data_IF_777911140366
#
_entry.id   IF_777911140366
#
_cell.length_a   1.000
_cell.length_b   1.000
_cell.length_c   1.000
_cell.angle_alpha   90.00
_cell.angle_beta   90.00
_cell.angle_gamma   90.00
#
_symmetry.space_group_name_H-M   'P 1'
#
loop_
_entity.id
_entity.type
_entity.pdbx_description
1 polymer ?
#
# COMPACT_ATOMS: atom_id res chain seq x y z
N UNK A 1 7.18 -1.49 -3.61
CA UNK A 1 6.02 -0.99 -2.59
C UNK A 1 5.72 0.62 -2.85
N UNK A 2 6.78 1.15 -3.77
CA UNK A 2 6.17 2.46 -4.29
C UNK A 2 5.34 2.61 -5.56
N UNK A 3 5.79 1.52 -6.42
CA UNK A 3 5.08 1.26 -7.74
C UNK A 3 3.40 1.25 -7.47
N UNK A 4 2.90 1.04 -5.99
CA UNK A 4 1.77 1.13 -5.76
C UNK A 4 1.09 2.20 -5.45
N UNK A 5 1.71 3.77 -5.30
CA UNK A 5 1.81 5.10 -5.06
C UNK A 5 1.93 5.47 -6.18
N UNK A 6 3.06 5.46 -7.19
CA UNK A 6 3.22 6.38 -8.24
C UNK A 6 4.48 5.31 -9.23
N UNK A 7 4.34 5.84 -10.26
CA UNK A 7 5.42 4.96 -11.07
C UNK A 7 5.49 6.24 -12.47
N UNK A 8 6.40 6.68 -12.67
CA UNK A 8 7.04 7.76 -13.96
C UNK A 8 7.68 6.55 -14.74
N UNK A 9 7.65 5.21 -14.74
CA UNK A 9 8.71 4.36 -15.62
C UNK A 9 7.56 4.05 -16.84
N UNK A 10 8.18 4.22 -17.51
CA UNK A 10 7.84 3.84 -19.28
C UNK A 10 8.33 2.54 -19.17
N UNK A 11 6.88 1.83 -19.13
CA UNK A 11 7.45 0.39 -19.92
C UNK A 11 7.07 -0.07 -21.35
N UNK A 12 8.48 -0.24 -22.43
CA UNK A 12 8.28 -0.80 -23.24
C UNK A 12 7.17 -2.04 -23.57
N UNK A 13 6.32 -1.42 -24.14
CA UNK A 13 4.98 -2.57 -24.32
C UNK A 13 5.30 -3.06 -25.95
N UNK A 14 6.04 -2.59 -26.35
CA UNK A 14 6.73 -3.03 -27.73
C UNK A 14 6.14 -4.30 -27.69
N UNK A 15 6.07 -5.57 -28.72
CA UNK A 15 6.10 -6.48 -28.96
C UNK A 15 4.69 -7.86 -28.98
N UNK A 16 4.00 -7.12 -28.36
CA UNK A 16 2.43 -8.53 -28.11
C UNK A 16 1.36 -7.74 -28.84
N UNK A 17 0.92 -8.08 -30.38
CA UNK A 17 -0.49 -7.40 -30.38
C UNK A 17 -1.30 -7.39 -29.75
N UNK A 18 -1.63 -8.67 -29.53
CA UNK A 18 -2.94 -8.61 -28.88
C UNK A 18 -2.90 -7.81 -27.53
N UNK A 19 -1.59 -7.58 -26.82
CA UNK A 19 -1.71 -6.45 -25.90
C UNK A 19 -1.88 -4.93 -26.17
N UNK A 20 -0.61 -4.58 -27.33
CA UNK A 20 -1.25 -3.45 -27.94
C UNK A 20 -2.90 -2.88 -28.33
N UNK A 21 -3.56 -4.07 -28.88
CA UNK A 21 -4.59 -3.86 -29.07
C UNK A 21 -5.92 -3.46 -28.11
N UNK A 22 -4.82 -4.01 -26.80
CA UNK A 22 -6.37 -3.53 -25.96
C UNK A 22 -5.95 -2.47 -25.08
N UNK A 23 -4.41 -2.30 -25.20
CA UNK A 23 -3.99 -1.22 -24.26
C UNK A 23 -4.44 0.02 -25.21
N UNK A 24 -3.95 -0.03 -26.37
CA UNK A 24 -4.03 0.71 -27.39
C UNK A 24 -5.40 2.07 -27.24
N UNK A 25 -6.96 1.41 -27.05
CA UNK A 25 -7.83 2.61 -26.49
C UNK A 25 -7.34 2.63 -25.52
N UNK A 26 -6.88 2.29 -24.15
CA UNK A 26 -6.40 3.35 -23.24
C UNK A 26 -5.49 4.54 -23.62
N UNK A 27 -5.11 4.17 -23.95
CA UNK A 27 -3.58 5.32 -23.99
C UNK A 27 -3.86 6.42 -25.64
N UNK A 28 -4.76 5.89 -26.50
CA UNK A 28 -4.99 6.98 -28.29
C UNK A 28 -6.76 7.35 -27.64
N UNK A 29 -7.19 6.55 -27.35
CA UNK A 29 -8.83 6.81 -27.48
C UNK A 29 -9.10 8.33 -26.41
N UNK A 30 -8.28 8.44 -25.08
CA UNK A 30 -8.46 9.18 -24.41
C UNK A 30 -10.01 9.05 -23.29
N UNK A 31 -10.32 7.51 -23.35
CA UNK A 31 -11.43 7.25 -22.79
C UNK A 31 -11.33 7.10 -21.58
N UNK A 32 -10.17 7.12 -20.51
CA UNK A 32 -10.14 7.34 -19.35
C UNK A 32 -9.81 8.10 -18.95
N UNK A 33 -9.29 9.39 -18.62
CA UNK A 33 -9.15 10.62 -18.23
C UNK A 33 -7.93 10.31 -17.11
N UNK A 34 -6.56 10.46 -17.57
CA UNK A 34 -5.44 10.79 -16.63
C UNK A 34 -6.37 11.49 -15.52
N UNK A 35 -6.12 10.75 -14.12
CA UNK A 35 -6.69 11.16 -13.46
C UNK A 35 -5.79 13.00 -12.80
N UNK A 36 -6.29 13.76 -12.98
CA UNK A 36 -5.54 15.01 -12.61
C UNK A 36 -4.73 15.21 -11.33
N UNK A 37 -3.80 15.33 -11.15
CA UNK A 37 -2.98 15.20 -10.12
C UNK A 37 -3.59 16.13 -8.74
N UNK A 38 -4.59 16.51 -9.30
CA UNK A 38 -5.49 17.48 -7.69
C UNK A 38 -6.02 16.81 -7.01
N UNK A 39 -5.01 16.18 -5.99
CA UNK A 39 -5.56 15.22 -5.16
C UNK A 39 -4.90 15.52 -3.69
N UNK A 40 -5.83 16.15 -2.91
CA UNK A 40 -5.77 16.23 -1.24
C UNK A 40 -5.94 14.78 -1.20
N UNK A 41 -6.68 13.95 -2.02
CA UNK A 41 -7.36 12.52 -0.79
C UNK A 41 -6.86 11.36 -2.36
N UNK A 42 -4.85 10.78 -2.53
CA UNK A 42 -5.01 10.29 -3.21
C UNK A 42 -5.79 8.52 -2.42
N UNK A 43 -6.36 7.97 -3.04
CA UNK A 43 -7.30 6.94 -3.25
C UNK A 43 -6.76 5.85 -4.50
N UNK A 44 -7.25 4.16 -4.48
CA UNK A 44 -6.54 3.60 -5.44
C UNK A 44 -7.89 3.17 -6.02
N UNK A 45 -7.52 2.65 -7.26
CA UNK A 45 -8.70 1.99 -8.03
C UNK A 45 -8.20 0.39 -8.44
N UNK A 46 -9.26 0.01 -8.36
CA UNK A 46 -8.96 -1.84 -8.82
C UNK A 46 -9.62 -2.03 -10.41
N UNK A 47 -8.54 -2.62 -11.21
CA UNK A 47 -8.84 -2.91 -12.64
C UNK A 47 -8.91 -4.44 -12.55
N UNK A 48 -9.94 -4.55 -13.21
CA UNK A 48 -10.50 -6.14 -13.13
C UNK A 48 -10.49 -6.37 -14.96
N UNK A 49 -8.77 -6.45 -14.98
CA UNK A 49 -7.97 -6.71 -16.13
C UNK A 49 -7.05 -7.77 -16.08
N UNK A 50 -6.85 -8.67 -16.78
CA UNK A 50 -5.95 -9.49 -17.08
C UNK A 50 -4.32 -8.85 -16.92
N UNK A 51 -4.21 -7.55 -17.16
CA UNK A 51 -3.12 -6.60 -17.09
C UNK A 51 -2.73 -6.07 -16.05
N UNK A 52 -1.83 -6.47 -15.07
CA UNK A 52 -2.17 -6.64 -13.72
C UNK A 52 -1.38 -4.41 -13.75
N UNK A 53 -0.72 -4.69 -14.13
CA UNK A 53 0.00 -3.13 -14.19
C UNK A 53 -0.56 -1.73 -15.58
N UNK A 54 -1.71 -2.17 -15.19
CA UNK A 54 -2.75 -1.24 -16.15
C UNK A 54 -2.78 0.36 -15.45
N UNK A 55 -2.89 0.27 -14.17
CA UNK A 55 -2.61 1.19 -13.29
C UNK A 55 -1.65 2.32 -13.56
N UNK A 56 -0.38 2.04 -13.66
CA UNK A 56 0.62 2.53 -14.08
C UNK A 56 0.55 3.27 -15.29
N UNK A 57 0.41 2.54 -15.86
CA UNK A 57 0.26 2.88 -17.33
C UNK A 57 -1.06 4.47 -17.69
N UNK A 58 -2.08 4.46 -16.59
CA UNK A 58 -3.33 5.24 -16.97
C UNK A 58 -2.98 6.52 -15.59
N UNK A 59 -1.85 6.51 -15.02
CA UNK A 59 -1.15 7.44 -14.27
C UNK A 59 -2.15 7.10 -12.39
N UNK A 60 -2.67 6.21 -12.32
CA UNK A 60 -3.94 5.65 -11.36
C UNK A 60 -2.85 4.92 -10.29
N UNK A 61 -3.18 4.99 -8.93
CA UNK A 61 -2.58 3.92 -7.71
C UNK A 61 -3.65 2.97 -8.06
N UNK A 62 -2.96 1.81 -8.07
CA UNK A 62 -3.97 0.83 -8.08
C UNK A 62 -3.92 -0.89 -6.93
N UNK A 63 -4.50 -1.80 -6.76
CA UNK A 63 -4.21 -2.90 -6.29
C UNK A 63 -3.98 -4.06 -6.75
N UNK A 64 -3.78 -3.48 -8.70
CA UNK A 64 -3.93 -4.61 -9.77
C UNK A 64 -1.83 -4.34 -9.71
N UNK A 65 -1.43 -5.40 -9.49
CA UNK A 65 0.11 -5.09 -9.89
C UNK A 65 0.93 -6.73 -10.13
N UNK A 66 1.77 -6.50 -10.65
CA UNK A 66 2.65 -7.34 -11.15
C UNK A 66 4.36 -6.76 -10.52
N UNK A 67 5.02 -7.90 -10.09
CA UNK A 67 6.12 -7.01 -9.47
C UNK A 67 7.67 -8.56 -9.14
N UNK A 68 8.40 -8.46 -10.44
CA UNK A 68 9.30 -9.14 -9.96
C UNK A 68 9.49 -9.50 -8.93
N UNK A 69 9.75 -8.32 -7.63
CA UNK A 69 10.29 -8.82 -6.49
C UNK A 69 9.16 -8.58 -5.64
N UNK A 70 8.42 -9.46 -4.49
CA UNK A 70 7.54 -9.02 -3.63
C UNK A 70 7.94 -8.71 -2.39
N UNK A 71 7.56 -7.70 -1.68
CA UNK A 71 7.82 -7.37 -0.33
C UNK A 71 7.42 -9.15 0.32
N UNK A 72 8.12 -9.16 1.55
CA UNK A 72 7.16 -10.27 1.99
C UNK A 72 5.74 -10.09 3.00
N UNK A 73 5.94 -8.85 3.30
CA UNK A 73 4.56 -8.82 3.84
C UNK A 73 3.39 -8.34 3.41
N UNK A 74 3.43 -8.12 2.11
CA UNK A 74 2.62 -7.93 0.82
C UNK A 74 2.54 -9.01 0.48
N UNK A 75 2.94 -10.09 0.19
CA UNK A 75 2.57 -11.52 0.19
C UNK A 75 2.42 -12.18 1.29
N UNK A 76 2.68 -11.87 2.42
CA UNK A 76 1.90 -12.90 3.48
C UNK A 76 0.26 -12.13 3.44
N UNK A 77 0.06 -10.93 3.39
CA UNK A 77 -1.19 -10.48 3.09
C UNK A 77 -2.12 -10.70 1.91
N UNK A 78 -1.39 -10.68 0.70
CA UNK A 78 -2.26 -11.35 -0.83
C UNK A 78 -2.39 -12.66 -0.51
N UNK A 79 -1.40 -13.44 0.05
CA UNK A 79 -2.12 -14.95 0.06
C UNK A 79 -3.20 -15.11 1.15
N UNK A 80 -3.10 -14.66 2.20
CA UNK A 80 -3.99 -14.95 3.03
C UNK A 80 -5.31 -13.63 2.78
N UNK A 81 -5.44 -13.36 2.03
CA UNK A 81 -6.51 -12.19 1.90
C UNK A 81 -7.10 -12.85 0.60
N UNK A 82 -6.96 -13.78 -0.44
CA UNK A 82 -6.70 -14.03 -1.74
C UNK A 82 -7.08 -15.46 -1.21
N UNK A 83 -7.52 -16.51 -0.72
CA UNK A 83 -7.86 -17.56 -0.37
C UNK A 83 -7.91 -18.65 -2.24
N UNK A 84 -8.27 -17.66 -3.41
CA UNK A 84 -8.39 -18.54 -4.25
C UNK A 84 -6.96 -18.44 -5.39
N UNK A 85 -5.77 -17.76 -5.03
CA UNK A 85 -4.99 -17.79 -5.82
C UNK A 85 -3.44 -17.97 -5.33
N UNK A 86 -3.38 -18.87 -4.93
CA UNK A 86 -2.23 -19.60 -4.01
C UNK A 86 -1.22 -20.12 -5.08
N UNK A 87 -1.61 -19.76 -6.61
CA UNK A 87 -0.15 -19.80 -7.18
C UNK A 87 0.30 -19.30 -7.94
N UNK A 88 2.02 -18.96 -7.03
CA UNK A 88 3.26 -18.09 -7.53
C UNK A 88 2.83 -16.64 -8.63
N UNK A 89 2.33 -15.90 -8.21
CA UNK A 89 2.13 -15.09 -9.13
C UNK A 89 2.32 -14.08 -8.77
N UNK A 90 3.78 -13.39 -8.85
CA UNK A 90 4.25 -12.12 -8.49
C UNK A 90 2.99 -10.83 -9.11
N UNK A 91 1.85 -11.44 -9.13
CA UNK A 91 0.38 -10.89 -10.15
C UNK A 91 -0.05 -10.99 -9.22
N UNK A 92 -0.79 -9.75 -8.45
CA UNK A 92 -1.80 -9.33 -7.63
C UNK A 92 -3.08 -8.83 -8.63
N UNK A 93 -3.92 -9.59 -9.31
CA UNK A 93 -5.19 -8.78 -9.25
C UNK A 93 -6.80 -9.54 -8.94
N UNK A 94 -7.16 -8.41 -8.52
CA UNK A 94 -8.35 -8.42 -7.86
C UNK A 94 -9.19 -9.27 -8.66
N UNK A 95 -9.31 -10.20 -8.55
CA UNK A 95 -10.83 -10.89 -9.28
C UNK A 95 -11.93 -11.08 -7.76
N UNK A 96 -12.87 -10.89 -8.28
CA UNK A 96 -13.98 -10.94 -7.46
C UNK A 96 -13.76 -11.42 -5.99
N UNK A 97 -12.98 -10.17 -5.51
CA UNK A 97 -12.30 -9.61 -3.92
C UNK A 97 -13.74 -8.97 -3.06
N UNK A 98 -14.26 -9.45 -2.25
CA UNK A 98 -14.95 -9.27 -1.31
C UNK A 98 -15.34 -7.62 -1.18
N UNK A 99 -16.12 -6.84 -0.56
CA UNK A 99 -16.30 -5.29 -0.32
C UNK A 99 -15.56 -4.40 0.68
N UNK A 100 -15.73 -5.53 1.70
CA UNK A 100 -14.19 -5.58 2.81
C UNK A 100 -13.04 -5.89 2.30
N UNK A 101 -11.77 -6.42 1.32
CA UNK A 101 -10.76 -6.28 0.65
C UNK A 101 -10.77 -4.70 0.48
N UNK A 102 -11.92 -4.08 -0.57
CA UNK A 102 -11.65 -2.95 -1.45
C UNK A 102 -11.72 -1.93 -0.22
N UNK A 103 -12.74 -1.99 0.44
CA UNK A 103 -12.72 -0.89 1.79
C UNK A 103 -11.32 -0.77 2.58
N UNK A 104 -10.75 -1.84 2.84
CA UNK A 104 -9.88 -1.77 3.46
C UNK A 104 -8.95 -1.38 2.76
N UNK A 105 -8.45 -1.29 1.36
CA UNK A 105 -7.52 -1.19 0.69
C UNK A 105 -7.01 0.37 -0.01
N UNK A 106 -8.27 0.98 0.49
CA UNK A 106 -8.85 2.57 -0.11
C UNK A 106 -9.30 2.49 -1.17
N UNK A 107 -9.85 1.39 -1.71
CA UNK A 107 -10.20 1.41 -3.16
C UNK A 107 -11.13 2.52 -3.34
N UNK A 108 -11.30 3.77 -4.23
CA UNK A 108 -12.94 3.93 -4.37
C UNK A 108 -13.63 4.16 -5.98
N UNK A 109 -12.75 3.60 -6.65
CA UNK A 109 -13.04 3.37 -8.62
C UNK A 109 -12.70 1.57 -8.84
N UNK A 110 -13.47 1.25 -9.05
CA UNK A 110 -13.20 0.02 -10.09
C UNK A 110 -13.45 0.43 -11.53
N UNK A 111 -12.55 -0.05 -12.30
CA UNK A 111 -12.44 -0.45 -13.71
C UNK A 111 -12.76 -1.17 -14.06
N UNK A 112 -13.95 -1.28 -14.87
CA UNK A 112 -14.15 -2.58 -15.41
C UNK A 112 -14.41 -2.96 -17.13
N UNK A 113 -14.32 -3.82 -17.57
CA UNK A 113 -14.41 -3.58 -18.93
C UNK A 113 -15.52 -5.01 -20.14
N UNK A 114 -15.91 -4.05 -21.02
CA UNK A 114 -17.06 -4.85 -21.75
C UNK A 114 -16.48 -4.48 -22.79
N UNK A 115 -17.81 -5.31 -23.75
CA UNK A 115 -17.70 -4.43 -25.62
C UNK A 115 -18.01 -3.53 -25.61
N UNK A 116 -18.36 -2.65 -24.87
CA UNK A 116 -18.69 -1.25 -25.11
C UNK A 116 -17.27 -0.09 -24.61
N UNK A 117 -16.51 -0.71 -24.10
CA UNK A 117 -15.15 -0.08 -23.71
C UNK A 117 -15.11 -0.50 -21.57
N UNK A 118 -14.14 0.63 -21.67
CA UNK A 118 -14.22 1.21 -20.33
C UNK A 118 -15.02 1.64 -19.30
N UNK A 119 -15.77 1.02 -17.95
CA UNK A 119 -16.47 1.94 -17.19
C UNK A 119 -16.10 2.01 -15.76
N UNK A 120 -16.28 3.07 -15.52
CA UNK A 120 -15.56 3.63 -13.96
C UNK A 120 -16.76 3.36 -13.12
N UNK A 121 -17.12 2.41 -12.01
CA UNK A 121 -17.83 2.02 -11.00
C UNK A 121 -17.34 2.50 -9.59
N UNK A 122 -17.87 3.69 -9.00
CA UNK A 122 -17.80 3.96 -7.97
C UNK A 122 -17.69 3.11 -6.54
N UNK A 123 -16.98 3.12 -5.48
CA UNK A 123 -16.89 1.75 -4.48
C UNK A 123 -17.86 2.92 -3.40
N UNK A 124 -19.32 2.43 -2.93
CA UNK A 124 -20.19 2.85 -2.15
C UNK A 124 -19.16 2.83 -0.58
N UNK A 125 -17.99 1.87 -0.43
CA UNK A 125 -17.75 1.26 1.00
C UNK A 125 -16.13 2.09 0.96
N UNK A 126 -15.69 2.95 0.23
CA UNK A 126 -14.66 3.53 0.36
C UNK A 126 -14.43 4.20 1.33
N UNK A 127 -12.87 3.65 1.75
CA UNK A 127 -12.43 4.54 3.12
C UNK A 127 -11.45 5.35 2.66
N UNK A 128 -11.35 6.62 2.96
CA UNK A 128 -9.58 7.33 2.85
C UNK A 128 -8.56 6.44 3.73
N UNK A 129 -7.52 6.55 3.28
CA UNK A 129 -6.26 6.29 3.39
C UNK A 129 -5.80 6.58 5.01
N UNK A 130 -5.28 6.04 6.02
CA UNK A 130 -5.27 6.08 7.23
C UNK A 130 -6.54 6.65 8.08
N UNK A 131 -7.08 5.20 8.67
CA UNK A 131 -7.99 5.05 10.02
C UNK A 131 -7.39 4.39 11.27
N UNK A 132 -8.42 4.94 11.68
CA UNK A 132 -8.34 4.34 13.64
C UNK A 132 -9.41 3.68 13.93
N UNK A 133 -8.74 2.58 14.58
CA UNK A 133 -9.78 1.48 14.89
C UNK A 133 -9.90 1.34 16.76
N UNK A 134 -11.19 0.82 17.06
CA UNK A 134 -11.54 1.16 18.92
C UNK A 134 -10.92 -0.64 19.41
N UNK A 135 -11.11 -1.38 18.67
CA UNK A 135 -10.61 -2.78 19.06
C UNK A 135 -9.58 -3.13 17.96
N UNK A 136 -8.80 -4.48 19.21
CA UNK A 136 -8.00 -5.57 17.74
C UNK A 136 -7.97 -6.45 18.21
N UNK A 137 -7.58 -7.19 17.64
CA UNK A 137 -7.25 -8.80 17.42
C UNK A 137 -6.03 -9.58 17.28
N UNK A 138 -5.68 -10.42 17.81
CA UNK A 138 -4.11 -11.13 17.60
C UNK A 138 -4.61 -12.11 16.30
N UNK A 139 -2.83 -12.41 16.09
CA UNK A 139 -3.00 -13.04 14.31
C UNK A 139 -3.23 -14.15 15.00
N UNK A 140 -3.25 -14.54 15.91
CA UNK A 140 -3.12 -15.95 15.68
C UNK A 140 -5.23 -16.54 16.14
N UNK A 141 -5.73 -15.39 16.54
CA UNK A 141 -6.93 -15.42 16.03
C UNK A 141 -7.53 -15.23 14.87
N UNK A 142 -6.72 -14.76 14.27
CA UNK A 142 -7.09 -14.86 12.32
C UNK A 142 -6.64 -15.90 12.26
N UNK A 143 -5.57 -16.18 12.15
CA UNK A 143 -4.73 -17.52 11.36
C UNK A 143 -5.53 -18.72 11.84
N UNK A 144 -6.70 -18.96 12.93
CA UNK A 144 -7.77 -19.51 13.34
C UNK A 144 -8.46 -19.72 12.04
N UNK A 145 -9.58 -18.59 11.81
CA UNK A 145 -10.06 -18.36 10.44
C UNK A 145 -9.47 -18.91 9.15
N UNK A 146 -8.15 -18.85 8.73
CA UNK A 146 -8.01 -19.59 8.12
C UNK A 146 -8.18 -21.20 7.90
N UNK A 147 -8.00 -21.75 8.36
CA UNK A 147 -8.43 -23.38 9.02
C UNK A 147 -9.44 -23.70 8.92
N UNK A 148 -10.55 -22.46 9.16
CA UNK A 148 -12.22 -22.84 9.11
C UNK A 148 -12.71 -23.46 7.83
N UNK A 149 -13.56 -24.64 7.65
CA UNK A 149 -14.30 -24.88 6.43
C UNK A 149 -15.25 -23.88 5.42
N UNK A 150 -15.52 -22.69 6.26
CA UNK A 150 -16.97 -21.91 5.94
C UNK A 150 -15.90 -20.53 5.34
N UNK A 151 -14.48 -20.77 4.87
CA UNK A 151 -14.02 -19.52 4.43
C UNK A 151 -14.27 -18.07 4.90
N UNK A 152 -14.31 -17.97 6.07
CA UNK A 152 -14.85 -16.59 6.53
C UNK A 152 -14.12 -15.08 5.77
N UNK A 153 -14.53 -13.93 6.20
CA UNK A 153 -14.18 -12.69 5.64
C UNK A 153 -13.19 -12.33 6.12
N UNK A 154 -11.50 -12.58 6.07
CA UNK A 154 -10.35 -12.21 6.67
C UNK A 154 -10.65 -11.00 6.79
N UNK A 155 -10.57 -10.27 5.70
CA UNK A 155 -10.50 -8.62 5.37
C UNK A 155 -11.57 -8.18 6.16
N UNK A 156 -12.72 -8.77 6.47
CA UNK A 156 -13.67 -8.39 6.96
C UNK A 156 -13.39 -8.13 8.42
N UNK A 157 -12.84 -9.21 9.10
CA UNK A 157 -12.34 -8.81 10.41
C UNK A 157 -10.95 -8.02 10.66
N UNK A 158 -9.72 -7.82 9.35
CA UNK A 158 -8.90 -6.67 9.89
C UNK A 158 -9.65 -5.28 9.80
N UNK A 159 -11.05 -5.50 8.48
CA UNK A 159 -11.60 -3.85 8.48
C UNK A 159 -12.45 -3.77 9.95
N UNK A 160 -13.05 -4.63 10.72
CA UNK A 160 -13.41 -4.45 11.92
C UNK A 160 -12.56 -4.15 13.36
N UNK A 161 -11.51 -4.93 13.06
CA UNK A 161 -10.47 -5.02 13.83
C UNK A 161 -8.61 -4.62 13.59
N UNK A 162 -8.30 -3.80 14.58
CA UNK A 162 -6.54 -3.97 14.09
C UNK A 162 -6.04 -5.18 14.25
N UNK A 163 -5.73 -6.05 13.80
CA UNK A 163 -4.80 -7.57 13.78
C UNK A 163 -3.57 -7.17 14.24
N UNK A 164 -2.78 -7.01 15.64
CA UNK A 164 -1.59 -7.02 15.64
C UNK A 164 -0.74 -8.39 16.00
N UNK A 165 0.18 -8.28 15.91
CA UNK A 165 1.16 -9.69 16.11
C UNK A 165 0.94 -10.09 18.12
N UNK A 166 0.86 -11.25 18.10
CA UNK A 166 0.37 -11.12 19.63
C UNK A 166 1.64 -10.90 20.82
N UNK A 167 3.12 -11.22 20.18
CA UNK A 167 4.17 -11.05 20.91
C UNK A 167 4.57 -9.30 21.34
N UNK A 168 3.35 -8.15 20.45
CA UNK A 168 3.69 -6.89 20.57
C UNK A 168 2.01 -6.41 21.58
N UNK A 169 1.29 -7.37 21.68
CA UNK A 169 -0.34 -7.18 21.88
C UNK A 169 -0.17 -5.83 23.15
N UNK A 170 1.00 -5.79 24.23
CA UNK A 170 1.10 -5.08 25.13
C UNK A 170 1.11 -3.65 24.89
N UNK A 171 1.39 -3.26 23.70
CA UNK A 171 1.92 -2.10 23.02
C UNK A 171 0.29 -1.64 22.46
N UNK A 172 -0.78 -2.42 22.08
CA UNK A 172 -2.32 -2.14 21.37
C UNK A 172 -2.95 -1.89 22.57
N UNK A 173 -2.64 -2.91 23.46
CA UNK A 173 -4.05 -3.11 24.89
C UNK A 173 -4.20 -1.97 25.76
N UNK A 174 -2.83 -0.95 25.48
CA UNK A 174 -3.17 0.31 26.42
C UNK A 174 -4.47 1.81 25.77
N UNK A 175 -4.06 1.25 24.30
CA UNK A 175 -4.83 2.32 23.26
C UNK A 175 -6.11 1.44 22.77
N UNK A 176 -6.74 0.48 22.61
CA UNK A 176 -7.36 -0.52 21.58
C UNK A 176 -8.16 -1.60 22.69
N UNK A 177 -9.51 -1.70 22.79
CA UNK A 177 -9.92 -2.46 23.38
C UNK A 177 -9.76 -3.99 23.00
N UNK A 178 -9.64 -5.02 23.31
CA UNK A 178 -9.28 -6.61 22.47
C UNK A 178 -10.73 -6.78 21.92
N UNK A 179 -11.39 -7.20 20.77
CA UNK A 179 -12.25 -7.89 20.32
C UNK A 179 -12.45 -8.63 19.90
N UNK A 180 -13.91 -8.99 19.74
CA UNK A 180 -14.34 -10.69 18.93
C UNK A 180 -14.39 -11.14 17.86
N UNK A 181 -14.12 -12.05 17.07
CA UNK A 181 -14.88 -12.44 15.79
C UNK A 181 -16.02 -12.15 15.63
N UNK A 182 -16.14 -11.33 14.51
CA UNK A 182 -17.58 -10.86 14.46
C UNK A 182 -18.46 -12.25 13.05
N UNK A 183 -19.46 -12.80 13.94
CA UNK A 183 -20.23 -13.74 12.29
C UNK A 183 -20.91 -13.03 12.28
N UNK A 184 -21.23 -14.10 10.57
CA UNK A 184 -22.43 -12.90 9.25
C UNK A 184 -23.85 -13.30 10.10
N UNK A 185 -24.59 -12.41 9.77
CA UNK A 185 -23.86 -12.03 8.07
C UNK A 185 -23.34 -10.52 8.75
N UNK A 186 -22.20 -10.21 8.19
CA UNK A 186 -21.61 -9.10 8.36
C UNK A 186 -22.24 -7.60 8.38
N UNK A 187 -22.21 -6.64 9.37
CA UNK A 187 -22.62 -5.29 8.82
C UNK A 187 -21.63 -4.18 8.20
N UNK A 188 -21.98 -4.41 7.52
CA UNK A 188 -20.41 -3.03 6.17
C UNK A 188 -20.72 -1.91 6.32
N UNK A 189 -21.77 -1.24 6.03
CA UNK A 189 -22.32 0.01 6.08
C UNK A 189 -21.77 0.37 7.59
N UNK A 190 -21.80 -0.47 8.72
CA UNK A 190 -21.60 -0.10 10.03
C UNK A 190 -20.03 0.23 10.07
N UNK A 191 -19.33 -0.42 9.70
CA UNK A 191 -18.01 -1.03 10.17
C UNK A 191 -17.37 0.74 9.19
N UNK A 192 -17.79 0.70 7.54
CA UNK A 192 -17.23 1.64 7.21
C UNK A 192 -17.59 3.24 7.29
N UNK A 193 -18.73 3.30 7.91
CA UNK A 193 -19.56 4.13 8.65
C UNK A 193 -18.61 5.34 9.91
N UNK A 194 -18.03 3.53 10.99
CA UNK A 194 -17.39 3.91 11.88
C UNK A 194 -15.74 4.01 11.71
N UNK A 195 -14.84 3.62 10.73
CA UNK A 195 -13.77 3.78 10.08
C UNK A 195 -13.71 5.69 9.41
N UNK A 196 -14.45 5.58 8.55
CA UNK A 196 -14.94 7.47 7.83
C UNK A 196 -14.50 7.71 8.80
N UNK A 197 -15.48 7.86 10.10
CA UNK A 197 -15.41 8.80 11.25
C UNK A 197 -13.39 9.45 11.61
N UNK A 198 -13.11 8.98 11.45
CA UNK A 198 -11.92 8.80 11.91
C UNK A 198 -10.79 8.66 10.89
N UNK A 199 -11.03 9.04 9.34
CA UNK A 199 -9.83 8.46 8.69
C UNK A 199 -9.38 9.64 8.15
N UNK A 200 -8.04 9.94 7.54
CA UNK A 200 -7.72 10.94 6.98
C UNK A 200 -8.38 12.06 6.79
N UNK A 201 -7.84 13.34 7.03
CA UNK A 201 -8.11 14.96 6.34
C UNK A 201 -7.38 14.80 5.25
N UNK A 202 -6.42 14.27 5.17
CA UNK A 202 -5.55 14.88 3.46
C UNK A 202 -5.10 13.59 3.43
N UNK A 203 -4.59 12.85 2.42
CA UNK A 203 -3.34 11.69 2.20
C UNK A 203 -3.00 12.12 0.57
N UNK A 204 -1.66 12.27 0.87
CA UNK A 204 -1.07 12.57 -0.84
C UNK A 204 0.49 11.87 -0.58
N UNK A 205 0.33 11.44 -1.97
CA UNK A 205 1.69 10.33 -2.53
C UNK A 205 2.74 11.91 -2.75
N UNK A 206 3.74 11.39 -2.37
CA UNK A 206 5.16 12.16 -3.42
C UNK A 206 6.28 11.13 -4.21
N UNK A 207 7.06 11.63 -3.82
CA UNK A 207 8.36 10.75 -4.74
C UNK A 207 8.50 10.06 -3.75
N UNK A 208 9.14 10.21 -2.28
CA UNK A 208 9.73 9.41 -1.69
C UNK A 208 8.62 8.85 -0.69
N UNK A 209 7.55 9.00 -1.00
CA UNK A 209 6.57 7.74 0.47
C UNK A 209 5.44 8.65 -0.06
N UNK A 210 4.64 9.43 1.11
CA UNK A 210 3.75 9.89 1.61
C UNK A 210 2.87 10.92 2.63
N UNK A 211 2.50 11.70 2.64
CA UNK A 211 2.09 12.94 3.80
C UNK A 211 0.33 12.57 4.06
N UNK A 212 -0.04 12.18 5.31
CA UNK A 212 -1.50 12.44 5.63
C UNK A 212 -1.57 13.49 7.01
N UNK A 213 -2.58 14.01 6.88
CA UNK A 213 -3.20 14.74 7.57
C UNK A 213 -4.43 14.38 8.26
N UNK A 214 -4.37 13.74 9.88
CA UNK A 214 -5.60 13.32 10.35
C UNK A 214 -5.48 13.91 12.10
N UNK A 215 -7.26 13.83 12.13
CA UNK A 215 -7.49 14.24 13.29
C UNK A 215 -8.19 13.94 14.44
N UNK A 216 -7.42 13.45 15.22
CA UNK A 216 -7.79 12.08 16.50
C UNK A 216 -8.41 13.05 17.79
N UNK A 217 -9.32 12.23 18.03
CA UNK A 217 -10.44 12.61 19.54
C UNK A 217 -9.46 11.94 20.86
N UNK A 218 -8.63 10.87 20.43
CA UNK A 218 -8.04 10.82 21.26
C UNK A 218 -6.35 9.81 20.97
N UNK A 219 -5.83 9.40 21.40
CA UNK A 219 -4.45 9.01 21.42
C UNK A 219 -4.88 7.58 20.69
N UNK A 220 -3.88 7.12 19.72
CA UNK A 220 -5.11 5.74 18.98
C UNK A 220 -3.71 5.52 17.61
N UNK A 221 -3.89 4.33 17.34
CA UNK A 221 -2.94 3.74 16.11
C UNK A 221 -3.64 4.08 14.95
N UNK A 222 -3.15 4.75 13.51
CA UNK A 222 -3.22 5.20 12.68
C UNK A 222 -2.88 4.36 11.48
N UNK A 223 -3.58 3.33 11.40
CA UNK A 223 -3.49 2.37 10.28
C UNK A 223 -3.24 2.92 8.97
N UNK A 224 -2.45 2.67 8.28
CA UNK A 224 -2.54 2.60 6.32
C UNK A 224 -2.22 1.22 5.58
N UNK A 225 -2.97 1.04 4.65
CA UNK A 225 -3.02 -0.19 4.36
C UNK A 225 -2.24 -0.23 2.55
N UNK A 226 -0.85 0.59 3.55
CA UNK A 226 1.02 0.38 2.83
C UNK A 226 1.96 -1.20 3.92
N UNK A 227 2.06 -1.74 2.92
CA UNK A 227 3.18 -2.56 2.83
C UNK A 227 4.52 -2.59 4.30
N UNK A 228 4.32 -2.91 5.60
CA UNK A 228 5.29 -2.80 6.11
C UNK A 228 6.80 -3.08 5.99
N UNK A 229 7.66 -1.98 5.41
CA UNK A 229 8.92 -2.57 5.10
C UNK A 229 10.06 -1.68 5.81
N UNK A 230 11.25 -2.25 5.83
CA UNK A 230 12.50 -1.83 6.69
C UNK A 230 12.79 -0.61 5.49
N UNK A 231 12.71 -0.22 4.71
CA UNK A 231 13.18 0.92 3.70
C UNK A 231 12.36 2.22 4.41
N UNK A 232 10.83 1.93 4.64
CA UNK A 232 10.39 3.04 5.63
C UNK A 232 10.47 3.87 7.07
N UNK A 233 10.44 4.84 6.91
CA UNK A 233 10.54 5.59 8.29
C UNK A 233 9.50 6.31 8.45
N UNK A 234 8.57 6.08 9.72
CA UNK A 234 7.54 6.88 9.98
C UNK A 234 7.87 8.41 10.62
N UNK A 235 7.12 9.32 10.85
CA UNK A 235 7.38 10.93 11.13
C UNK A 235 5.79 10.97 11.68
N UNK A 236 5.88 11.81 12.95
CA UNK A 236 4.36 12.80 13.04
C UNK A 236 5.13 13.65 13.48
N UNK A 237 4.28 14.78 13.19
CA UNK A 237 5.04 16.38 13.28
C UNK A 237 6.38 16.51 12.89
N UNK A 238 6.95 15.76 11.62
CA UNK A 238 8.31 15.92 11.65
C UNK A 238 9.41 14.90 12.62
N UNK A 239 9.08 14.59 13.74
CA UNK A 239 9.37 13.69 14.63
C UNK A 239 9.39 11.81 14.06
N UNK A 240 10.51 11.63 14.81
CA UNK A 240 10.58 10.20 14.06
C UNK A 240 9.74 9.04 14.88
N UNK A 241 8.89 8.39 14.64
CA UNK A 241 7.83 7.47 15.24
C UNK A 241 8.39 6.03 14.37
N UNK A 242 7.71 5.17 16.05
CA UNK A 242 7.38 3.60 15.22
C UNK A 242 6.50 3.36 14.23
N UNK A 243 7.58 2.47 13.43
CA UNK A 243 6.65 1.51 12.67
C UNK A 243 6.11 0.35 12.94
N UNK A 244 4.85 0.50 13.10
CA UNK A 244 4.00 -1.04 13.99
C UNK A 244 3.76 -2.19 12.60
N UNK A 245 4.33 -3.23 12.60
CA UNK A 245 3.37 -4.11 11.30
C UNK A 245 2.43 -4.85 12.07
N UNK A 246 0.95 -4.71 11.39
CA UNK A 246 -0.06 -4.81 11.64
C UNK A 246 -0.80 -5.52 10.80
N UNK A 247 -1.89 -6.02 10.87
CA UNK A 247 -2.59 -6.54 9.58
C UNK A 247 -1.99 -7.51 9.04
N UNK A 248 -1.32 -8.47 8.93
CA UNK A 248 -0.74 -9.44 8.63
C UNK A 248 0.19 -8.64 7.68
N UNK A 249 0.85 -7.62 7.55
CA UNK A 249 1.73 -7.41 6.89
C UNK A 249 2.09 -5.66 6.98
N UNK A 250 0.85 -5.30 6.84
CA UNK A 250 0.73 -3.82 6.85
C UNK A 250 1.07 -3.02 8.20
N UNK A 251 1.24 -1.75 7.54
CA UNK A 251 1.58 -0.41 8.79
C UNK A 251 0.68 0.45 9.59
N UNK A 252 0.61 0.65 10.96
CA UNK A 252 0.29 1.54 11.55
C UNK A 252 1.72 2.46 12.23
N UNK A 253 1.13 3.49 12.88
CA UNK A 253 1.72 4.42 13.41
C UNK A 253 1.37 5.03 14.78
N UNK A 254 1.42 5.37 15.83
CA UNK A 254 1.26 5.36 16.92
C UNK A 254 0.69 7.53 16.91
N UNK A 255 -0.33 7.95 17.16
CA UNK A 255 -0.72 9.58 16.89
C UNK A 255 -1.48 9.66 18.06
N UNK A 256 -1.18 10.51 19.31
CA UNK A 256 -1.52 11.14 19.78
C UNK A 256 -3.14 11.93 19.29
N UNK A 257 -3.86 12.57 20.66
CA UNK A 257 -4.69 13.21 20.06
C UNK A 257 -4.59 14.79 20.13
N UNK A 258 -4.99 15.12 18.83
CA UNK A 258 -4.72 16.33 18.50
C UNK A 258 -4.85 16.22 16.76
N UNK A 259 -4.58 17.17 15.83
CA UNK A 259 -4.25 17.39 14.86
C UNK A 259 -3.04 17.50 14.21
N UNK A 260 -2.62 16.07 13.42
CA UNK A 260 -1.38 15.55 13.36
C UNK A 260 -1.01 15.63 11.85
N UNK A 261 0.50 15.72 11.49
CA UNK A 261 0.59 15.55 9.91
C UNK A 261 1.93 13.96 10.35
N UNK A 262 1.13 13.18 9.95
CA UNK A 262 1.99 12.29 9.19
C UNK A 262 2.75 11.70 8.15
N UNK A 263 4.02 11.43 8.60
CA UNK A 263 4.86 11.48 6.85
C UNK A 263 5.47 9.98 6.88
N UNK A 264 5.43 9.38 5.97
CA UNK A 264 6.39 8.00 5.18
C UNK A 264 7.26 8.30 4.69
N UNK A 265 8.79 8.24 5.00
CA UNK A 265 9.79 8.38 3.96
C UNK A 265 10.54 6.86 3.52
N UNK A 266 10.38 6.83 2.19
CA UNK A 266 10.93 5.36 1.84
C UNK A 266 12.58 5.42 1.18
N UNK A 267 13.48 4.95 1.91
CA UNK A 267 14.52 4.71 0.77
C UNK A 267 14.90 3.02 1.33
N UNK A 268 15.27 2.48 0.27
CA UNK A 268 15.67 1.17 0.17
C UNK A 268 16.38 0.86 1.17
N UNK A 269 16.92 -0.67 1.43
CA UNK A 269 17.71 -1.05 2.58
C UNK A 269 18.79 -1.16 1.72
N UNK A 270 20.11 -0.66 2.24
CA UNK A 270 21.49 -0.84 1.56
C UNK A 270 21.84 0.77 0.37
N UNK A 271 20.76 0.86 0.32
CA UNK A 271 21.42 2.55 -0.63
C UNK A 271 21.78 3.23 -0.20
N UNK A 272 21.93 3.41 0.93
CA UNK A 272 22.62 4.74 1.87
C UNK A 272 24.28 3.98 1.80
N UNK A 273 24.09 3.05 2.11
CA UNK A 273 25.44 2.22 2.27
C UNK A 273 26.68 1.72 0.93
N UNK A 274 25.44 1.87 -0.31
CA UNK A 274 26.10 1.56 -1.70
C UNK A 274 26.09 2.47 -1.93
N UNK A 275 26.04 3.70 -1.71
CA UNK A 275 26.00 5.19 -2.23
C UNK A 275 27.35 5.72 -1.61
N UNK A 276 27.04 5.48 -0.35
CA UNK A 276 28.61 5.49 0.04
C UNK A 276 29.82 4.56 0.26
N UNK A 277 29.42 3.58 -0.56
CA UNK A 277 30.58 2.78 -1.23
C UNK A 277 31.40 3.06 -2.39
N UNK A 278 29.95 3.56 -3.17
CA UNK A 278 30.57 4.13 -4.75
C UNK A 278 31.07 5.70 -4.30
N UNK A 279 30.86 6.43 -3.26
CA UNK A 279 31.41 7.69 -3.48
C UNK A 279 33.04 7.36 -2.86
N UNK A 280 33.03 6.69 -2.04
CA UNK A 280 34.30 6.10 -1.59
C UNK A 280 35.53 5.42 -2.67
N UNK A 281 34.62 4.69 -3.67
CA UNK A 281 35.60 4.04 -4.31
C UNK A 281 35.40 5.80 -6.08
N UNK A 282 34.84 6.16 -5.89
CA UNK A 282 35.14 7.44 -7.12
C UNK A 282 36.55 8.57 -6.12
N UNK A 283 36.35 8.48 -5.33
CA UNK A 283 37.99 9.21 -4.48
C UNK A 283 38.96 8.48 -4.75
N UNK A 284 39.02 7.04 -4.22
CA UNK A 284 40.05 6.49 -4.62
C UNK A 284 40.59 6.46 -5.28
N UNK A 285 39.99 6.17 -7.02
CA UNK A 285 40.10 6.79 -8.11
C UNK A 285 40.54 7.38 -8.70
N UNK A 286 40.19 8.45 -8.45
CA UNK A 286 41.12 9.93 -8.43
C UNK A 286 41.77 10.12 -7.61
N UNK A 287 41.97 9.74 -6.45
CA UNK A 287 43.44 9.78 -5.85
C UNK A 287 44.84 9.05 -6.88
N UNK A 288 44.13 7.43 -6.87
CA UNK A 288 44.85 7.06 -8.06
C UNK A 288 45.69 7.69 -9.25
N UNK A 289 44.62 8.20 -10.22
CA UNK A 289 44.69 9.05 -11.35
C UNK A 289 45.50 9.95 -11.14
N UNK A 290 45.08 10.75 -10.23
CA UNK A 290 46.29 12.06 -9.60
C UNK A 290 47.68 11.57 -9.45
N UNK A 291 47.81 10.61 -8.29
CA UNK A 291 49.22 10.01 -8.44
C UNK A 291 49.78 9.87 -9.38
N UNK A 292 49.23 8.70 -10.48
CA UNK A 292 49.97 8.35 -11.56
C UNK A 292 50.27 9.96 -12.85
N UNK A 293 49.17 10.53 -12.55
CA UNK A 293 49.52 12.02 -13.67
C UNK A 293 50.75 12.85 -12.81
N UNK A 294 51.05 12.72 -11.48
CA UNK A 294 52.27 13.44 -10.86
C UNK A 294 53.68 12.50 -11.48
N UNK A 295 53.09 11.45 -11.22
CA UNK A 295 54.62 10.23 -11.62
C UNK A 295 54.64 10.18 -12.86
N UNK A 296 53.93 10.70 -13.80
CA UNK A 296 54.30 10.89 -15.21
C UNK A 296 54.85 12.41 -15.48
N UNK A 297 54.47 13.46 -15.18
CA UNK A 297 54.75 14.81 -14.47
C UNK A 297 56.81 14.92 -14.48
N UNK A 298 56.96 13.81 -13.42
CA UNK A 298 58.61 13.58 -13.13
C UNK A 298 59.94 12.59 -13.77
N UNK A 299 58.88 12.66 -15.20
CA UNK A 299 59.52 11.66 -15.72
C UNK A 299 59.96 12.57 -17.24
#
# INVERSE_FOLDING_TARGET
CFHILRSDAGFSLVDDKDRADIVRPYLLDNKLPRKDSDASMLYRTAFESRYPNLGLLMNRPSVSTFHSVLNTNLYKFTTITDSNHVEFSNTFVPKDYKPSFYALMSVKEKIEYNDQGYKVVGNKDYIPMGFTYDTYLTEDVVDSMLNDSDKPDVPYAMLSHLVVPKEKEHIFVKYLKRGNLVAEPYNMDSVVTERRKNASDRFIGNTQGFISDITLTRDNFVFYSVPADKGFTAYVDGKQSVLHKVNLGLSSVFVPKGKHEVQFKFMPAGMKEGMMASVAMLVILLLVGWNEKIKLRKK
#
